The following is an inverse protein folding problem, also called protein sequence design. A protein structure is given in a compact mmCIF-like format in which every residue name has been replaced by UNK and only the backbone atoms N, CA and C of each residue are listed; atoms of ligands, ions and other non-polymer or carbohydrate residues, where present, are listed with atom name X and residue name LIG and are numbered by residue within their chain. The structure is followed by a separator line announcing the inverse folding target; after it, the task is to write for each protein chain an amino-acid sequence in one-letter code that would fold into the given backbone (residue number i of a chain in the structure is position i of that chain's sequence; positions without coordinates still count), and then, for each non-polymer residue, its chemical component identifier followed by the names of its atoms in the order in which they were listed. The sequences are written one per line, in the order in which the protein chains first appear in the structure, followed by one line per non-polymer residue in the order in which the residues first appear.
data_IF_169979135943
#
_entry.id   IF_169979135943
#
_cell.length_a   1.000
_cell.length_b   1.000
_cell.length_c   1.000
_cell.angle_alpha   90.00
_cell.angle_beta   90.00
_cell.angle_gamma   90.00
#
_symmetry.space_group_name_H-M   'P 1'
#
loop_
_entity.id
_entity.type
_entity.pdbx_description
1 polymer ?
#
# COMPACT_ATOMS: atom_id res chain seq x y z
N UNK A 1 22.10 -29.04 -15.11
CA UNK A 1 21.91 -29.19 -16.84
C UNK A 1 20.71 -29.69 -17.17
N UNK A 2 20.10 -29.52 -18.04
CA UNK A 2 19.28 -30.45 -18.85
C UNK A 2 19.77 -31.89 -19.29
N UNK A 3 18.76 -32.85 -18.80
CA UNK A 3 19.17 -34.51 -19.73
C UNK A 3 19.67 -34.52 -21.15
N UNK A 4 19.19 -33.56 -21.73
CA UNK A 4 20.03 -33.82 -23.34
C UNK A 4 20.97 -33.38 -23.62
N UNK A 5 22.05 -33.04 -22.73
CA UNK A 5 23.13 -33.47 -23.31
C UNK A 5 23.87 -34.26 -23.50
N UNK A 6 23.34 -35.67 -22.82
CA UNK A 6 23.72 -36.67 -22.98
C UNK A 6 23.52 -37.59 -25.15
N UNK A 7 24.21 -36.52 -25.45
CA UNK A 7 24.61 -37.47 -27.11
C UNK A 7 24.71 -38.82 -27.16
N UNK A 8 24.66 -39.77 -26.54
CA UNK A 8 24.92 -41.27 -25.87
C UNK A 8 23.67 -41.98 -26.44
N UNK A 9 22.69 -41.09 -25.39
CA UNK A 9 21.34 -42.25 -25.68
C UNK A 9 20.44 -42.70 -26.21
N UNK A 10 20.60 -41.59 -27.34
CA UNK A 10 19.90 -41.81 -28.70
C UNK A 10 20.97 -43.23 -29.78
N UNK A 11 22.60 -42.85 -29.37
CA UNK A 11 23.45 -43.51 -30.18
C UNK A 11 23.78 -44.81 -29.76
N UNK A 12 23.83 -45.01 -28.40
CA UNK A 12 23.93 -46.38 -27.76
C UNK A 12 22.24 -47.72 -28.80
N UNK A 13 21.16 -47.41 -29.24
CA UNK A 13 20.15 -48.40 -29.34
C UNK A 13 20.31 -48.17 -30.96
N UNK A 14 21.01 -47.28 -31.56
CA UNK A 14 21.14 -47.25 -32.74
C UNK A 14 22.16 -48.29 -33.08
N UNK A 15 23.72 -48.34 -32.32
CA UNK A 15 24.87 -49.32 -32.57
C UNK A 15 24.55 -51.08 -32.43
N UNK A 16 23.57 -50.62 -30.98
CA UNK A 16 23.20 -52.10 -30.85
C UNK A 16 22.83 -52.82 -32.18
N UNK A 17 21.39 -51.98 -32.59
CA UNK A 17 20.55 -52.68 -33.53
C UNK A 17 21.58 -53.01 -34.71
N UNK A 18 22.58 -52.27 -35.18
CA UNK A 18 23.65 -52.02 -36.81
C UNK A 18 24.66 -53.48 -36.06
N UNK A 19 24.81 -53.61 -34.61
CA UNK A 19 25.97 -54.36 -34.58
C UNK A 19 25.02 -56.16 -34.98
N UNK A 20 23.81 -55.85 -34.28
CA UNK A 20 23.21 -57.28 -34.65
C UNK A 20 22.54 -57.59 -36.02
N UNK A 21 22.65 -56.51 -36.79
CA UNK A 21 22.03 -56.40 -38.03
C UNK A 21 23.71 -56.96 -39.30
N UNK A 22 24.81 -56.51 -38.30
CA UNK A 22 26.24 -57.06 -39.28
C UNK A 22 26.34 -58.37 -38.79
N UNK A 23 25.86 -58.73 -37.50
CA UNK A 23 26.09 -60.32 -37.34
C UNK A 23 25.41 -61.45 -38.01
N UNK A 24 24.41 -60.75 -38.42
CA UNK A 24 23.18 -61.71 -39.45
C UNK A 24 23.73 -61.55 -40.87
N UNK A 25 24.42 -60.11 -41.35
CA UNK A 25 25.06 -60.53 -42.15
C UNK A 25 25.81 -61.25 -42.65
N UNK A 26 26.89 -61.09 -41.47
CA UNK A 26 28.01 -62.22 -41.46
C UNK A 26 27.70 -63.53 -41.66
N UNK A 27 26.37 -64.31 -40.81
CA UNK A 27 25.35 -65.53 -41.09
C UNK A 27 25.13 -65.68 -42.60
N UNK A 28 24.59 -64.76 -43.11
CA UNK A 28 24.28 -64.94 -44.73
C UNK A 28 25.37 -64.84 -45.43
N UNK A 29 26.49 -64.34 -45.29
CA UNK A 29 27.41 -64.63 -46.42
C UNK A 29 28.03 -65.61 -46.14
N UNK A 30 28.34 -66.23 -44.94
CA UNK A 30 28.35 -67.69 -45.26
C UNK A 30 27.84 -68.40 -46.41
N UNK A 31 26.44 -68.73 -45.87
CA UNK A 31 25.40 -69.52 -46.52
C UNK A 31 25.48 -69.17 -48.04
N UNK A 32 25.33 -67.89 -48.78
CA UNK A 32 25.51 -66.90 -49.95
C UNK A 32 26.31 -65.94 -49.90
N UNK A 33 27.57 -65.95 -50.57
CA UNK A 33 28.56 -64.72 -50.27
C UNK A 33 27.94 -63.59 -51.38
N UNK A 34 27.55 -63.74 -52.26
CA UNK A 34 26.23 -62.81 -53.53
C UNK A 34 25.25 -61.52 -52.73
N UNK A 35 24.48 -62.63 -51.86
CA UNK A 35 23.42 -62.15 -51.18
C UNK A 35 23.84 -61.08 -49.92
N UNK A 36 25.06 -61.97 -48.96
CA UNK A 36 25.80 -61.33 -48.01
C UNK A 36 26.19 -60.05 -48.49
N UNK A 37 26.95 -59.79 -49.56
CA UNK A 37 27.65 -59.05 -50.08
C UNK A 37 26.82 -57.37 -50.52
N UNK A 38 25.51 -57.70 -51.37
CA UNK A 38 24.48 -56.90 -51.04
C UNK A 38 24.00 -56.55 -49.87
N UNK A 39 23.51 -57.04 -48.49
CA UNK A 39 23.79 -56.54 -47.75
C UNK A 39 24.62 -55.71 -47.14
N UNK A 40 25.98 -56.78 -46.71
CA UNK A 40 27.11 -55.77 -46.78
C UNK A 40 27.05 -53.98 -46.72
N UNK A 41 27.05 -53.67 -48.26
CA UNK A 41 26.80 -52.53 -48.76
C UNK A 41 25.74 -51.80 -48.66
N UNK A 42 24.71 -52.50 -48.26
CA UNK A 42 23.09 -51.85 -47.43
C UNK A 42 22.94 -51.23 -46.16
N UNK A 43 24.20 -52.01 -45.59
CA UNK A 43 24.51 -51.82 -44.43
C UNK A 43 25.26 -50.52 -44.05
N UNK A 44 26.48 -50.18 -45.04
CA UNK A 44 27.26 -49.36 -45.36
C UNK A 44 26.76 -48.15 -45.52
N UNK A 45 25.38 -48.04 -46.67
CA UNK A 45 24.65 -46.96 -47.03
C UNK A 45 23.72 -46.39 -46.19
N UNK A 46 23.37 -47.56 -45.25
CA UNK A 46 22.27 -46.98 -43.89
C UNK A 46 23.36 -46.37 -43.05
N UNK A 47 24.15 -46.91 -42.51
CA UNK A 47 25.46 -45.94 -41.59
C UNK A 47 25.90 -44.75 -42.10
N UNK A 48 26.04 -44.78 -43.16
CA UNK A 48 26.31 -43.27 -43.92
C UNK A 48 25.13 -41.96 -43.79
N UNK A 49 23.90 -42.85 -44.17
CA UNK A 49 22.98 -41.85 -43.82
C UNK A 49 22.45 -41.55 -42.51
N UNK A 50 22.70 -42.31 -41.96
CA UNK A 50 22.58 -42.40 -40.08
C UNK A 50 23.39 -41.39 -40.06
N UNK A 51 24.70 -41.53 -40.24
CA UNK A 51 25.91 -40.06 -39.91
C UNK A 51 25.55 -38.66 -40.30
N UNK A 52 25.12 -38.81 -41.60
CA UNK A 52 24.21 -37.90 -42.06
C UNK A 52 23.45 -37.43 -41.63
N UNK A 53 22.29 -37.94 -41.52
CA UNK A 53 21.04 -37.39 -40.95
C UNK A 53 21.93 -37.00 -39.09
N UNK A 54 22.32 -37.43 -38.57
CA UNK A 54 22.59 -37.48 -37.00
C UNK A 54 23.53 -35.69 -37.15
N UNK A 55 24.46 -35.61 -38.26
CA UNK A 55 24.98 -34.45 -38.47
C UNK A 55 24.21 -33.15 -38.75
N UNK A 56 23.70 -33.59 -39.48
CA UNK A 56 22.27 -32.07 -39.93
C UNK A 56 21.62 -31.60 -38.87
N UNK A 57 20.90 -33.06 -37.94
CA UNK A 57 20.32 -32.62 -36.70
C UNK A 57 21.12 -31.64 -35.73
N UNK A 58 22.35 -32.34 -35.48
CA UNK A 58 23.22 -31.81 -34.46
C UNK A 58 23.26 -30.37 -34.81
N UNK A 59 23.95 -29.95 -36.17
CA UNK A 59 24.06 -28.91 -36.52
C UNK A 59 22.86 -27.63 -36.50
N UNK A 60 21.42 -27.80 -36.66
CA UNK A 60 20.21 -27.52 -36.76
C UNK A 60 20.05 -27.59 -35.30
N UNK A 61 20.19 -28.33 -34.27
CA UNK A 61 20.29 -28.11 -32.43
C UNK A 61 21.01 -27.29 -32.09
N UNK A 62 22.07 -26.86 -32.79
CA UNK A 62 23.31 -26.44 -31.93
C UNK A 62 22.92 -24.48 -32.39
N UNK A 63 22.23 -24.95 -33.71
CA UNK A 63 22.24 -23.36 -34.19
C UNK A 63 20.68 -22.39 -33.29
N UNK A 64 19.86 -23.52 -33.40
CA UNK A 64 18.96 -23.13 -32.54
C UNK A 64 18.68 -22.55 -31.03
N UNK A 65 20.01 -23.41 -30.37
CA UNK A 65 20.19 -23.11 -29.11
C UNK A 65 21.11 -22.12 -28.89
N UNK A 66 21.90 -21.73 -29.94
CA UNK A 66 22.67 -20.26 -29.74
C UNK A 66 21.82 -19.17 -30.19
N UNK A 67 20.75 -19.58 -31.19
CA UNK A 67 19.89 -18.43 -31.89
C UNK A 67 18.87 -18.09 -30.13
N UNK A 68 18.52 -19.24 -29.68
CA UNK A 68 17.47 -19.09 -28.23
C UNK A 68 18.65 -18.26 -27.06
N UNK A 69 19.65 -18.40 -27.19
CA UNK A 69 20.18 -18.16 -26.18
C UNK A 69 20.95 -16.45 -26.36
N UNK A 70 20.91 -16.27 -27.38
CA UNK A 70 21.12 -15.04 -28.34
C UNK A 70 19.76 -14.27 -27.96
N UNK A 71 18.70 -14.61 -28.28
CA UNK A 71 17.29 -13.61 -27.94
C UNK A 71 17.45 -13.69 -26.68
N UNK A 72 17.20 -14.74 -25.37
CA UNK A 72 17.22 -14.54 -24.21
C UNK A 72 18.40 -13.73 -23.49
N UNK A 73 19.15 -13.68 -24.24
CA UNK A 73 20.40 -12.97 -23.47
C UNK A 73 19.87 -11.04 -24.21
N UNK A 74 19.19 -11.06 -25.07
CA UNK A 74 19.05 -9.50 -25.86
C UNK A 74 17.85 -8.75 -25.29
N UNK A 75 16.80 -9.90 -25.14
CA UNK A 75 15.56 -9.78 -24.29
C UNK A 75 15.99 -9.35 -22.73
N UNK A 76 16.18 -10.53 -21.91
CA UNK A 76 17.04 -9.69 -20.33
C UNK A 76 17.55 -8.66 -20.43
N UNK A 77 18.78 -7.93 -21.78
CA UNK A 77 18.96 -6.69 -21.86
C UNK A 77 18.03 -5.69 -21.80
N UNK A 78 17.10 -5.73 -22.82
CA UNK A 78 15.95 -4.51 -23.09
C UNK A 78 15.62 -4.52 -21.77
N UNK A 79 15.08 -5.87 -21.05
CA UNK A 79 13.64 -5.55 -20.44
C UNK A 79 14.87 -4.97 -18.65
N UNK A 80 15.95 -5.19 -18.58
CA UNK A 80 16.53 -4.49 -17.51
C UNK A 80 16.70 -3.11 -17.47
N UNK A 81 16.64 -2.48 -18.95
CA UNK A 81 16.56 -0.81 -19.62
C UNK A 81 15.73 -0.46 -19.64
N UNK A 82 14.26 -1.42 -19.68
CA UNK A 82 12.93 -0.72 -20.00
C UNK A 82 12.46 -1.02 -18.76
N UNK A 83 12.70 -1.68 -17.59
CA UNK A 83 12.24 -1.62 -16.23
C UNK A 83 11.75 -0.39 -15.56
N UNK A 84 10.66 -0.43 -15.20
CA UNK A 84 10.51 0.80 -14.09
C UNK A 84 10.87 0.97 -12.51
N UNK A 85 12.42 0.07 -12.33
CA UNK A 85 12.78 -0.40 -11.19
C UNK A 85 14.25 -0.10 -10.99
N UNK A 86 14.80 0.92 -10.56
CA UNK A 86 15.76 1.07 -10.56
C UNK A 86 16.75 -0.03 -10.11
N UNK A 87 18.32 -0.31 -10.58
CA UNK A 87 18.99 -1.25 -10.41
C UNK A 87 20.36 -0.50 -10.43
N UNK A 88 21.21 -1.00 -9.58
CA UNK A 88 22.17 -0.46 -9.54
C UNK A 88 23.13 -1.73 -8.91
N UNK A 89 24.60 -1.70 -9.49
CA UNK A 89 25.84 -2.61 -8.88
C UNK A 89 26.97 -1.46 -8.38
N UNK A 90 27.59 -1.88 -7.50
CA UNK A 90 28.27 -1.17 -6.43
C UNK A 90 29.79 -1.99 -6.57
N UNK A 91 30.73 -1.54 -6.09
CA UNK A 91 32.45 -2.29 -5.74
C UNK A 91 32.22 -2.08 -3.92
N UNK A 92 33.19 -3.21 -3.76
CA UNK A 92 33.29 -3.37 -2.53
C UNK A 92 34.14 -1.80 -1.92
N UNK A 93 34.61 -0.76 -2.64
CA UNK A 93 34.72 0.31 -2.00
C UNK A 93 33.58 1.60 -2.40
N UNK A 94 31.96 0.95 -2.22
CA UNK A 94 31.15 1.44 -2.77
C UNK A 94 30.98 2.40 -3.40
N UNK A 95 31.80 1.97 -4.88
CA UNK A 95 31.73 2.95 -5.69
C UNK A 95 30.82 2.49 -6.61
N UNK A 96 29.88 3.21 -7.78
CA UNK A 96 28.76 2.82 -8.56
C UNK A 96 29.49 2.18 -9.99
N UNK A 97 28.92 0.85 -10.15
CA UNK A 97 29.82 0.55 -11.57
C UNK A 97 28.75 0.40 -12.48
N UNK A 98 27.58 -0.10 -12.26
CA UNK A 98 27.22 0.15 -13.48
C UNK A 98 25.13 0.42 -12.39
N UNK A 99 24.40 1.44 -13.39
CA UNK A 99 22.64 1.41 -13.00
C UNK A 99 22.33 1.21 -14.55
N UNK A 100 21.10 1.41 -14.09
CA UNK A 100 20.00 1.23 -15.79
C UNK A 100 19.51 2.80 -15.91
N UNK A 101 19.08 3.18 -16.45
CA UNK A 101 18.64 4.37 -16.88
C UNK A 101 17.54 4.98 -16.52
N UNK A 102 16.45 3.87 -15.53
CA UNK A 102 15.45 4.40 -14.95
C UNK A 102 16.35 4.89 -13.37
N UNK A 103 16.66 4.08 -13.12
CA UNK A 103 17.82 5.04 -11.84
C UNK A 103 18.17 6.55 -11.78
N UNK A 104 18.76 6.36 -13.31
CA UNK A 104 19.55 7.76 -13.83
C UNK A 104 18.58 9.14 -13.91
N UNK A 105 17.76 8.62 -14.22
CA UNK A 105 16.48 9.58 -14.61
C UNK A 105 15.66 9.87 -13.19
N UNK A 106 15.47 9.16 -12.74
CA UNK A 106 14.78 9.46 -11.29
C UNK A 106 15.58 10.17 -10.19
N UNK A 107 17.09 9.66 -10.63
CA UNK A 107 17.79 11.03 -9.61
C UNK A 107 18.27 12.46 -10.26
N UNK A 108 17.56 12.90 -11.53
CA UNK A 108 17.67 13.85 -12.33
C UNK A 108 19.21 13.68 -13.29
N UNK A 109 20.33 12.43 -13.13
CA UNK A 109 21.15 12.55 -13.12
C UNK A 109 22.00 11.75 -14.73
N UNK A 110 22.68 12.15 -15.35
CA UNK A 110 23.12 11.55 -16.83
C UNK A 110 23.52 10.47 -16.88
N UNK A 111 24.48 10.93 -15.75
CA UNK A 111 25.19 8.90 -15.56
C UNK A 111 25.63 9.26 -13.85
N UNK A 112 25.71 8.03 -13.40
CA UNK A 112 25.69 7.77 -11.74
C UNK A 112 27.23 6.54 -11.76
N UNK A 113 27.53 6.39 -12.83
CA UNK A 113 28.58 5.55 -12.92
C UNK A 113 30.21 6.09 -12.60
N UNK A 114 31.38 5.58 -11.70
CA UNK A 114 31.85 6.09 -11.15
C UNK A 114 31.74 6.70 -10.19
N UNK A 115 30.34 7.49 -9.76
CA UNK A 115 30.57 8.09 -8.55
C UNK A 115 30.20 7.28 -6.91
N UNK A 116 30.66 7.58 -5.94
CA UNK A 116 30.54 7.28 -4.54
C UNK A 116 28.98 6.66 -4.13
N UNK A 117 28.86 5.83 -3.61
CA UNK A 117 27.20 5.31 -2.83
C UNK A 117 27.38 6.21 -2.04
N UNK A 118 28.34 7.06 -1.22
CA UNK A 118 28.30 8.02 -0.14
C UNK A 118 27.46 9.35 -0.96
N UNK A 119 27.98 9.58 -1.99
CA UNK A 119 27.57 10.74 -2.74
C UNK A 119 26.30 10.86 -3.17
N UNK A 120 25.75 9.57 -3.61
CA UNK A 120 24.58 9.59 -4.46
C UNK A 120 22.93 8.99 -3.40
N UNK A 121 23.45 8.09 -2.16
CA UNK A 121 22.80 7.71 -1.44
C UNK A 121 23.08 7.04 -0.01
N UNK A 122 23.60 8.09 0.23
CA UNK A 122 24.40 8.39 2.09
C UNK A 122 23.70 7.26 3.02
N UNK A 123 22.35 7.29 2.79
CA UNK A 123 21.41 6.46 3.99
C UNK A 123 21.22 5.24 3.40
N UNK A 124 21.96 4.56 2.36
CA UNK A 124 21.91 2.94 2.15
C UNK A 124 23.22 2.71 2.87
N UNK A 125 23.96 3.34 3.01
CA UNK A 125 25.19 2.46 3.97
C UNK A 125 25.44 1.95 4.80
N UNK A 126 24.28 2.21 6.02
CA UNK A 126 24.28 2.22 7.52
C UNK A 126 22.97 1.07 6.80
N UNK A 127 22.62 0.54 6.10
CA UNK A 127 21.59 -0.70 6.12
C UNK A 127 22.45 -1.68 5.32
N UNK A 128 23.57 -1.49 4.48
CA UNK A 128 24.36 -2.92 3.35
C UNK A 128 24.60 -2.98 5.07
N UNK A 129 25.56 -2.46 6.16
CA UNK A 129 26.25 -2.54 6.74
C UNK A 129 25.58 -3.62 8.05
N UNK A 130 24.17 -3.29 8.10
CA UNK A 130 23.30 -3.75 9.34
C UNK A 130 22.81 -4.77 8.92
N UNK A 131 22.78 -4.99 7.94
CA UNK A 131 22.53 -6.65 7.06
C UNK A 131 20.62 -6.30 6.84
N UNK A 132 20.38 -4.68 6.32
CA UNK A 132 19.05 -5.22 6.46
C UNK A 132 18.51 -5.16 4.85
N UNK A 133 17.75 -6.37 4.83
CA UNK A 133 17.31 -6.50 3.16
C UNK A 133 16.48 -5.78 2.30
N UNK A 134 15.31 -4.80 3.15
CA UNK A 134 14.87 -3.76 2.41
C UNK A 134 14.50 -2.86 3.48
N UNK A 135 14.62 -1.36 2.91
CA UNK A 135 14.40 -0.60 3.84
C UNK A 135 13.63 0.70 3.07
N UNK A 136 12.88 2.08 3.79
CA UNK A 136 12.12 2.56 2.67
C UNK A 136 13.47 3.87 2.75
N UNK A 137 13.85 4.64 1.88
CA UNK A 137 15.00 6.04 1.74
C UNK A 137 14.55 7.09 0.87
N UNK A 138 14.51 7.92 1.37
CA UNK A 138 14.88 9.21 0.49
C UNK A 138 15.60 9.68 -0.45
N UNK A 139 15.61 9.69 -1.14
CA UNK A 139 16.69 9.80 -1.97
C UNK A 139 15.80 11.33 -2.76
N UNK A 140 16.75 12.70 -3.16
CA UNK A 140 16.29 13.71 -3.58
C UNK A 140 14.74 14.02 -2.97
N UNK A 141 13.66 14.41 -4.02
CA UNK A 141 12.39 14.42 -3.45
C UNK A 141 11.19 13.65 -3.70
N UNK A 142 12.10 11.76 -3.74
CA UNK A 142 11.57 10.91 -4.17
C UNK A 142 11.64 9.62 -2.99
N UNK A 143 10.36 8.88 -2.75
CA UNK A 143 10.72 7.51 -1.87
C UNK A 143 10.76 6.43 -2.32
N UNK A 144 12.01 5.78 -2.41
CA UNK A 144 12.23 4.52 -2.52
C UNK A 144 11.93 3.05 -1.66
N UNK A 145 11.39 2.44 -2.20
CA UNK A 145 11.61 0.83 -1.66
C UNK A 145 12.96 0.37 -2.12
N UNK A 146 14.36 0.12 -1.11
CA UNK A 146 15.37 -0.80 -1.52
C UNK A 146 15.62 -1.96 -1.00
N UNK A 147 15.74 -2.65 -1.83
CA UNK A 147 16.02 -3.81 -1.59
C UNK A 147 17.47 -4.38 -1.98
N UNK A 148 18.07 -5.14 -1.03
CA UNK A 148 19.82 -5.16 -0.73
C UNK A 148 19.68 -6.48 -1.17
N UNK A 149 20.93 -6.19 -2.10
CA UNK A 149 21.12 -8.13 -2.46
C UNK A 149 22.72 -7.79 -2.10
N UNK A 150 23.59 -8.27 -0.93
CA UNK A 150 24.67 -7.83 -0.64
C UNK A 150 25.77 -8.97 -1.29
N UNK A 151 25.47 -10.32 -1.55
CA UNK A 151 25.95 -11.15 -2.01
C UNK A 151 26.47 -10.45 -3.26
N UNK A 152 25.63 -10.21 -3.84
CA UNK A 152 25.71 -10.09 -5.47
C UNK A 152 26.06 -8.52 -5.31
N UNK A 153 26.14 -7.61 -4.36
CA UNK A 153 26.81 -5.83 -4.24
C UNK A 153 26.00 -5.32 -5.41
N UNK A 154 24.10 -5.68 -5.22
CA UNK A 154 23.21 -5.47 -6.30
C UNK A 154 21.83 -4.79 -5.46
N UNK A 155 21.50 -3.32 -5.65
CA UNK A 155 20.53 -2.48 -5.26
C UNK A 155 19.31 -2.21 -6.19
N UNK A 156 18.16 -2.94 -5.92
CA UNK A 156 16.94 -2.75 -6.57
C UNK A 156 16.16 -1.18 -5.80
N UNK A 157 15.75 -0.61 -6.79
CA UNK A 157 15.43 0.45 -5.96
C UNK A 157 13.81 0.52 -6.99
N UNK A 158 12.26 0.30 -5.64
CA UNK A 158 11.28 0.86 -6.67
C UNK A 158 10.62 2.31 -6.13
N UNK A 159 10.39 3.02 -6.95
CA UNK A 159 9.70 4.50 -6.33
C UNK A 159 8.42 3.92 -6.04
N UNK A 160 8.03 4.54 -4.80
CA UNK A 160 7.31 4.27 -4.33
C UNK A 160 6.15 5.73 -4.01
N UNK A 161 6.70 6.75 -4.64
CA UNK A 161 6.41 7.85 -3.99
C UNK A 161 5.04 8.41 -4.99
N UNK A 162 4.48 8.16 -5.41
CA UNK A 162 2.97 8.46 -6.23
C UNK A 162 2.14 6.75 -4.71
N UNK A 163 2.71 5.98 -4.75
CA UNK A 163 1.61 5.14 -3.98
C UNK A 163 1.59 5.57 -2.19
N UNK A 164 2.77 6.51 -2.17
CA UNK A 164 2.58 7.30 -0.48
C UNK A 164 1.63 8.54 -0.58
N UNK A 165 2.35 9.44 -1.77
CA UNK A 165 1.34 10.58 -1.52
C UNK A 165 -0.43 10.19 -1.88
N UNK A 166 -0.55 9.17 -2.80
CA UNK A 166 -1.81 8.81 -2.72
C UNK A 166 -2.84 8.14 -1.04
N UNK A 167 -1.61 7.06 -0.75
CA UNK A 167 -2.14 6.50 0.71
C UNK A 167 -2.50 7.95 1.82
N UNK A 168 -1.25 8.97 1.60
CA UNK A 168 -1.25 10.21 2.53
C UNK A 168 -2.59 10.83 2.23
N UNK A 169 -2.95 10.77 0.98
CA UNK A 169 -3.92 11.70 0.13
C UNK A 169 -5.30 10.98 1.28
N UNK A 170 -5.60 9.75 0.59
CA UNK A 170 -6.80 8.86 1.21
C UNK A 170 -6.58 8.91 2.75
N UNK A 171 -5.34 8.66 3.38
CA UNK A 171 -5.74 9.25 4.81
C UNK A 171 -6.49 10.51 5.21
N UNK A 172 -5.66 11.72 4.63
CA UNK A 172 -6.30 13.00 4.73
C UNK A 172 -7.63 13.26 4.48
N UNK A 173 -8.51 12.49 2.70
CA UNK A 173 -9.64 12.61 2.84
C UNK A 173 -10.55 11.46 3.51
N UNK A 174 -10.08 10.87 4.65
CA UNK A 174 -11.12 9.80 5.44
C UNK A 174 -12.38 10.52 5.39
N UNK A 175 -13.42 10.01 5.58
CA UNK A 175 -14.86 10.88 6.19
C UNK A 175 -14.55 11.27 7.68
N UNK A 176 -14.72 12.05 8.71
CA UNK A 176 -15.20 11.92 10.00
C UNK A 176 -16.84 12.16 9.97
N UNK A 177 -17.47 11.43 11.12
CA UNK A 177 -18.77 12.19 11.46
C UNK A 177 -18.84 12.49 12.39
N UNK A 178 -19.54 14.14 12.65
CA UNK A 178 -19.58 14.34 14.05
C UNK A 178 -21.38 14.75 14.23
N UNK A 179 -21.39 13.79 15.60
CA UNK A 179 -22.33 14.89 15.93
C UNK A 179 -22.43 16.13 17.42
N UNK A 180 -23.32 16.58 16.80
CA UNK A 180 -23.27 18.21 17.78
C UNK A 180 -24.63 18.02 18.55
N UNK A 181 -24.27 18.32 19.80
CA UNK A 181 -26.07 18.47 20.73
C UNK A 181 -25.44 19.55 21.55
N UNK A 182 -26.81 20.46 21.82
CA UNK A 182 -27.18 21.27 22.92
C UNK A 182 -27.37 20.93 23.93
N UNK A 183 -26.22 20.94 24.94
CA UNK A 183 -26.36 19.91 26.37
C UNK A 183 -28.08 20.22 27.05
N UNK A 184 -28.10 21.97 27.16
CA UNK A 184 -28.97 21.94 28.04
C UNK A 184 -30.11 22.82 27.33
N UNK A 185 -30.25 22.65 26.56
CA UNK A 185 -31.25 23.22 25.01
C UNK A 185 -33.20 23.14 25.98
N UNK A 186 -33.71 22.10 26.37
CA UNK A 186 -34.74 21.93 26.53
C UNK A 186 -35.14 22.81 28.19
N UNK A 187 -34.06 22.49 28.45
CA UNK A 187 -34.15 23.53 30.19
C UNK A 187 -34.27 24.72 30.03
N UNK A 188 -33.27 25.53 29.05
CA UNK A 188 -33.20 26.21 29.06
C UNK A 188 -34.59 27.24 28.79
N UNK A 189 -34.88 26.53 27.25
CA UNK A 189 -36.03 26.65 26.14
C UNK A 189 -37.72 26.71 27.49
N UNK A 190 -37.90 26.38 28.20
CA UNK A 190 -38.67 25.56 28.67
C UNK A 190 -39.19 26.81 29.85
N UNK A 191 -40.37 27.56 29.44
CA UNK A 191 -40.70 28.53 29.98
C UNK A 191 -40.84 29.88 29.10
N UNK A 192 -39.60 29.78 28.14
CA UNK A 192 -39.37 30.86 27.10
C UNK A 192 -40.49 31.49 26.24
N UNK A 193 -40.62 32.94 26.09
CA UNK A 193 -41.03 33.57 24.76
C UNK A 193 -40.95 32.90 23.60
N UNK A 194 -41.92 32.51 22.34
CA UNK A 194 -41.63 31.88 21.40
C UNK A 194 -40.37 32.50 20.28
N UNK A 195 -40.41 33.91 20.89
CA UNK A 195 -39.79 35.12 19.80
C UNK A 195 -38.24 34.66 20.54
N UNK A 196 -38.07 34.94 21.59
CA UNK A 196 -36.66 34.35 22.34
C UNK A 196 -35.96 33.17 21.86
N UNK A 197 -36.92 32.41 22.41
CA UNK A 197 -36.29 30.70 21.45
C UNK A 197 -36.12 30.51 20.42
N UNK A 198 -36.75 31.32 19.18
CA UNK A 198 -36.46 31.65 17.87
C UNK A 198 -35.16 32.69 17.59
N UNK A 199 -35.16 33.66 18.06
CA UNK A 199 -33.59 34.26 18.04
C UNK A 199 -32.76 33.35 18.48
N UNK A 200 -32.88 32.75 20.05
CA UNK A 200 -31.72 31.47 20.24
C UNK A 200 -31.25 30.94 19.39
N UNK A 201 -32.33 29.81 18.81
CA UNK A 201 -31.67 28.78 17.44
C UNK A 201 -31.47 29.70 16.80
N UNK A 202 -31.91 30.86 16.03
CA UNK A 202 -31.49 31.50 14.75
C UNK A 202 -29.88 31.96 14.80
N UNK A 203 -29.51 32.34 16.41
CA UNK A 203 -28.23 32.59 16.54
C UNK A 203 -27.07 31.42 16.81
N UNK A 204 -27.62 30.44 17.62
CA UNK A 204 -26.78 29.42 17.49
C UNK A 204 -26.70 28.28 16.05
N UNK A 205 -27.38 28.24 15.17
CA UNK A 205 -27.57 28.08 13.73
C UNK A 205 -26.49 28.92 13.07
N UNK A 206 -26.40 30.35 13.43
CA UNK A 206 -25.62 31.24 12.73
C UNK A 206 -24.43 30.80 12.69
N UNK A 207 -24.01 30.44 14.49
CA UNK A 207 -22.76 30.37 14.84
C UNK A 207 -21.97 29.21 14.62
N UNK A 208 -22.67 28.13 14.70
CA UNK A 208 -22.20 26.67 14.44
C UNK A 208 -22.30 26.70 12.16
N UNK A 209 -23.08 27.61 11.65
CA UNK A 209 -22.81 27.88 9.81
C UNK A 209 -21.39 28.51 9.79
N UNK A 210 -21.44 29.14 10.86
CA UNK A 210 -20.22 30.13 10.03
C UNK A 210 -19.08 29.06 10.68
N UNK A 211 -18.84 28.38 11.59
CA UNK A 211 -17.88 27.40 12.10
C UNK A 211 -17.39 26.58 11.30
N UNK A 212 -18.56 26.02 10.22
CA UNK A 212 -18.52 24.92 9.42
C UNK A 212 -18.14 25.40 8.37
N UNK A 213 -18.69 26.94 7.40
CA UNK A 213 -17.84 27.66 6.61
C UNK A 213 -16.52 27.48 6.57
N UNK A 214 -15.70 28.33 7.78
CA UNK A 214 -14.72 28.68 7.79
C UNK A 214 -14.04 27.51 7.72
N UNK A 215 -13.84 26.07 8.46
CA UNK A 215 -13.28 24.55 8.14
C UNK A 215 -13.27 23.55 7.34
N UNK A 216 -14.75 24.29 5.93
CA UNK A 216 -15.29 22.92 5.19
C UNK A 216 -16.08 22.44 5.66
N UNK A 217 -16.42 22.16 6.92
CA UNK A 217 -17.40 20.88 7.41
C UNK A 217 -19.05 21.15 6.64
N UNK A 218 -19.53 20.46 6.13
CA UNK A 218 -20.54 20.01 6.39
C UNK A 218 -21.64 19.60 7.46
N UNK A 219 -22.22 20.81 7.81
CA UNK A 219 -23.03 20.81 8.88
C UNK A 219 -24.74 20.63 8.46
N UNK A 220 -25.79 19.93 9.33
CA UNK A 220 -27.52 19.83 9.20
C UNK A 220 -27.66 19.73 10.14
N UNK A 221 -28.71 20.21 10.60
CA UNK A 221 -29.57 20.22 11.86
C UNK A 221 -30.61 18.97 11.75
N UNK A 222 -30.90 18.13 12.09
CA UNK A 222 -31.80 17.35 12.43
C UNK A 222 -32.64 16.75 13.19
N UNK A 223 -32.24 17.89 14.84
CA UNK A 223 -33.36 17.95 15.32
C UNK A 223 -33.44 19.55 16.12
N UNK A 224 -34.20 19.73 17.32
CA UNK A 224 -34.13 21.27 18.24
C UNK A 224 -32.51 21.23 18.50
N UNK A 225 -32.21 20.18 18.87
CA UNK A 225 -30.65 19.68 19.94
C UNK A 225 -29.69 19.07 18.94
N UNK A 226 -29.64 18.64 17.71
CA UNK A 226 -28.94 17.54 17.50
C UNK A 226 -28.53 18.32 16.15
N UNK A 227 -27.28 18.26 15.45
CA UNK A 227 -26.63 18.51 14.13
C UNK A 227 -25.81 17.56 13.75
N UNK A 228 -25.78 17.03 12.62
CA UNK A 228 -24.41 16.36 11.99
C UNK A 228 -23.45 17.12 11.52
N UNK A 229 -22.55 16.76 11.50
CA UNK A 229 -21.22 17.46 10.57
C UNK A 229 -21.13 16.37 10.10
N UNK A 230 -20.23 16.50 8.97
CA UNK A 230 -19.25 15.22 8.06
C UNK A 230 -18.08 16.53 8.09
N UNK A 231 -17.33 15.98 7.57
CA UNK A 231 -15.74 16.30 7.83
C UNK A 231 -14.73 15.46 7.00
N UNK A 232 -13.33 15.57 6.60
CA UNK A 232 -12.55 14.88 6.08
C UNK A 232 -11.59 15.03 7.47
N UNK A 233 -10.13 13.88 7.40
CA UNK A 233 -9.56 14.03 8.65
C UNK A 233 -8.50 14.95 8.61
N UNK A 234 -8.07 15.45 7.69
CA UNK A 234 -7.50 16.87 7.94
C UNK A 234 -8.05 17.95 7.93
N UNK A 235 -9.36 18.14 8.35
CA UNK A 235 -10.49 19.33 9.08
C UNK A 235 -10.40 18.82 10.45
N UNK A 236 -10.24 17.59 11.02
CA UNK A 236 -10.31 16.88 12.22
C UNK A 236 -9.43 17.11 12.86
N UNK A 237 -8.09 17.47 12.38
CA UNK A 237 -6.70 17.62 13.17
C UNK A 237 -6.60 18.84 13.00
N UNK A 238 -6.99 20.16 12.05
CA UNK A 238 -7.43 21.10 12.69
C UNK A 238 -8.24 22.00 13.92
N UNK A 239 -9.14 21.24 13.80
CA UNK A 239 -10.17 21.49 14.86
C UNK A 239 -9.21 20.57 16.42
N UNK A 240 -8.51 19.37 16.49
CA UNK A 240 -8.28 19.30 17.36
C UNK A 240 -7.20 20.04 17.78
N UNK A 241 -5.99 20.87 17.11
CA UNK A 241 -5.25 21.46 17.32
C UNK A 241 -5.66 22.82 18.02
N UNK A 242 -7.10 23.32 17.40
CA UNK A 242 -7.27 24.81 17.78
C UNK A 242 -8.70 24.43 19.38
N UNK A 243 -8.24 22.57 19.46
CA UNK A 243 -9.14 22.67 20.28
C UNK A 243 -10.58 22.81 20.94
N UNK A 244 -11.29 22.37 19.85
CA UNK A 244 -12.49 23.05 19.50
C UNK A 244 -13.04 24.42 20.01
N UNK A 245 -12.30 25.50 19.24
CA UNK A 245 -12.71 26.60 19.74
C UNK A 245 -14.29 26.89 19.79
N UNK A 246 -15.44 26.44 19.04
CA UNK A 246 -16.63 26.58 18.93
C UNK A 246 -17.47 26.29 20.27
N UNK A 247 -16.93 25.09 21.20
CA UNK A 247 -17.20 24.94 22.67
C UNK A 247 -17.43 26.85 23.51
N UNK A 248 -15.75 27.28 23.35
CA UNK A 248 -15.83 28.49 24.07
C UNK A 248 -16.96 29.60 23.56
N UNK A 249 -16.82 29.82 21.99
CA UNK A 249 -17.30 30.84 21.74
C UNK A 249 -18.92 30.65 21.86
N UNK A 250 -19.28 29.77 21.64
CA UNK A 250 -21.13 29.21 21.54
C UNK A 250 -21.66 29.70 23.24
N UNK A 251 -20.51 28.80 24.03
CA UNK A 251 -20.72 29.47 25.49
C UNK A 251 -20.59 30.36 26.25
N UNK A 252 -19.78 31.48 25.53
CA UNK A 252 -19.19 33.09 25.82
C UNK A 252 -20.52 33.51 25.02
N UNK A 253 -20.95 33.44 23.58
CA UNK A 253 -22.02 34.29 23.78
C UNK A 253 -23.67 34.77 23.71
N UNK A 254 -23.69 33.22 24.18
CA UNK A 254 -24.74 33.02 24.81
C UNK A 254 -25.32 33.06 26.25
N UNK A 255 -23.94 33.32 26.80
CA UNK A 255 -23.75 33.75 28.37
C UNK A 255 -23.95 35.26 28.49
N UNK A 256 -23.65 36.34 27.27
CA UNK A 256 -24.27 37.60 27.41
C UNK A 256 -25.40 37.74 27.21
N UNK A 257 -26.28 37.01 27.16
CA UNK A 257 -27.35 37.05 27.04
C UNK A 257 -28.69 36.22 28.47
N UNK A 258 -27.51 35.82 29.44
CA UNK A 258 -27.90 35.28 30.30
C UNK A 258 -28.59 33.82 30.08
N UNK A 259 -28.47 33.25 28.87
CA UNK A 259 -28.97 32.04 28.49
C UNK A 259 -27.19 31.35 28.17
N UNK A 260 -26.84 30.73 29.54
CA UNK A 260 -25.48 29.77 29.45
C UNK A 260 -25.68 28.41 29.03
N UNK A 261 -25.61 28.09 26.97
CA UNK A 261 -26.13 27.43 26.33
C UNK A 261 -24.39 26.79 26.41
N UNK A 262 -24.30 25.08 26.32
CA UNK A 262 -22.94 24.20 26.02
C UNK A 262 -23.39 23.59 25.09
N UNK A 263 -22.44 22.63 24.46
CA UNK A 263 -22.44 22.22 23.02
C UNK A 263 -21.43 20.60 23.98
N UNK A 264 -22.14 19.79 23.58
CA UNK A 264 -21.48 18.39 23.25
C UNK A 264 -21.37 17.96 22.24
N UNK A 265 -19.80 17.10 21.65
CA UNK A 265 -19.64 16.88 20.28
C UNK A 265 -19.07 15.48 20.38
N UNK A 266 -19.94 14.67 19.59
CA UNK A 266 -19.25 13.26 19.57
C UNK A 266 -18.73 12.94 18.42
N UNK A 267 -17.48 12.29 18.00
CA UNK A 267 -16.74 12.45 16.99
C UNK A 267 -16.61 10.89 16.85
N UNK A 268 -16.83 10.32 15.68
CA UNK A 268 -16.19 8.87 15.44
C UNK A 268 -15.55 9.24 14.15
N UNK A 269 -14.18 8.65 14.03
CA UNK A 269 -12.83 8.83 13.06
C UNK A 269 -12.18 7.55 12.79
N UNK A 270 -11.35 7.57 11.86
CA UNK A 270 -10.71 6.18 11.53
C UNK A 270 -11.46 4.91 10.76
N UNK A 271 -12.77 4.98 10.93
CA UNK A 271 -13.69 3.53 10.12
C UNK A 271 -13.44 3.74 8.78
N UNK A 272 -14.11 2.50 8.33
CA UNK A 272 -14.30 2.35 6.99
C UNK A 272 -15.00 2.61 6.14
N UNK A 273 -16.08 2.57 7.04
CA UNK A 273 -17.73 2.84 6.52
C UNK A 273 -18.42 3.89 7.66
N UNK A 274 -19.85 4.47 6.82
CA UNK A 274 -20.60 5.37 7.44
C UNK A 274 -21.61 4.75 8.65
N UNK A 275 -21.68 3.54 8.72
CA UNK A 275 -22.83 3.29 10.10
C UNK A 275 -22.07 3.15 11.03
N UNK A 276 -19.97 2.28 10.44
CA UNK A 276 -19.70 2.32 11.95
C UNK A 276 -19.01 4.04 12.61
N UNK A 277 -18.45 4.84 11.46
CA UNK A 277 -18.57 6.43 12.10
C UNK A 277 -19.71 6.41 12.84
N UNK A 278 -20.70 6.14 12.30
CA UNK A 278 -22.17 6.82 13.01
C UNK A 278 -22.33 6.25 14.15
N UNK A 279 -21.99 4.95 14.54
CA UNK A 279 -21.76 4.44 16.39
C UNK A 279 -21.09 4.70 16.61
N UNK A 280 -19.75 5.13 16.32
CA UNK A 280 -18.61 5.66 17.08
C UNK A 280 -19.07 6.78 17.35
N UNK A 281 -19.43 7.79 16.68
CA UNK A 281 -19.81 9.18 16.60
C UNK A 281 -20.69 9.28 18.04
N UNK A 282 -22.33 8.94 18.05
CA UNK A 282 -23.34 8.38 18.59
C UNK A 282 -22.29 7.93 19.90
N UNK A 283 -21.84 6.97 20.26
CA UNK A 283 -21.11 6.62 21.91
C UNK A 283 -19.60 7.51 22.31
N UNK A 284 -19.41 8.16 21.26
CA UNK A 284 -18.39 9.15 21.47
C UNK A 284 -19.28 10.73 22.18
N UNK A 285 -20.28 10.90 21.83
CA UNK A 285 -21.25 11.96 21.92
C UNK A 285 -21.48 11.57 23.25
N UNK A 286 -22.35 10.21 24.18
CA UNK A 286 -23.11 9.41 25.15
C UNK A 286 -21.39 9.51 26.19
N UNK A 287 -20.23 9.52 25.79
CA UNK A 287 -19.22 9.61 26.77
C UNK A 287 -18.72 10.73 27.10
N UNK A 288 -19.01 11.74 25.98
CA UNK A 288 -18.93 13.42 26.42
C UNK A 288 -20.14 13.68 27.48
N UNK A 289 -21.13 13.58 27.37
CA UNK A 289 -22.97 13.80 28.39
C UNK A 289 -21.92 12.83 29.43
N UNK A 290 -21.85 11.85 29.32
CA UNK A 290 -21.39 11.08 30.48
C UNK A 290 -20.46 11.74 31.61
N UNK A 291 -19.47 12.51 30.97
CA UNK A 291 -18.82 13.19 31.73
C UNK A 291 -19.21 14.82 32.03
N UNK A 292 -20.41 14.87 31.91
CA UNK A 292 -21.06 16.28 32.43
C UNK A 292 -21.59 17.17 31.17
N UNK A 293 -20.66 17.00 29.63
CA UNK A 293 -21.06 17.46 28.77
C UNK A 293 -20.02 18.73 28.59
N UNK A 294 -20.29 19.72 27.63
CA UNK A 294 -19.30 21.04 27.33
C UNK A 294 -18.56 20.29 26.85
N UNK A 295 -17.78 19.45 26.32
CA UNK A 295 -16.69 19.11 25.80
C UNK A 295 -17.28 17.94 24.13
N UNK A 296 -15.98 18.05 23.59
CA UNK A 296 -15.55 16.74 22.50
C UNK A 296 -15.33 15.48 22.89
N UNK A 297 -15.98 14.43 22.19
CA UNK A 297 -15.07 12.91 22.28
C UNK A 297 -14.89 12.52 21.02
N UNK A 298 -13.72 11.92 21.03
CA UNK A 298 -13.66 11.77 19.51
C UNK A 298 -13.13 10.08 19.91
N UNK A 299 -13.81 9.26 19.13
CA UNK A 299 -13.37 7.74 19.06
C UNK A 299 -12.97 7.05 17.90
N UNK A 300 -11.80 6.31 18.07
CA UNK A 300 -11.88 5.57 16.93
C UNK A 300 -11.83 4.14 16.48
N UNK A 301 -12.28 3.44 15.84
CA UNK A 301 -12.37 1.55 15.64
C UNK A 301 -11.59 0.98 16.94
N UNK A 302 -10.20 1.82 17.10
CA UNK A 302 -9.21 0.46 17.80
C UNK A 302 -9.06 1.06 19.44
N UNK A 303 -10.52 1.67 19.86
CA UNK A 303 -10.73 1.99 20.55
C UNK A 303 -10.54 3.15 21.63
N UNK A 304 -9.35 3.70 20.78
CA UNK A 304 -9.02 4.94 21.24
C UNK A 304 -9.56 6.46 21.50
N UNK A 305 -9.85 6.64 22.47
CA UNK A 305 -10.81 8.06 22.97
C UNK A 305 -9.73 9.28 23.29
N UNK A 306 -10.62 10.64 22.64
CA UNK A 306 -9.92 11.33 22.73
C UNK A 306 -10.69 12.94 23.51
N UNK A 307 -10.33 13.29 24.19
CA UNK A 307 -11.21 14.42 25.08
C UNK A 307 -10.97 16.07 25.01
N UNK A 308 -11.88 16.99 24.69
CA UNK A 308 -11.58 18.68 24.59
C UNK A 308 -12.80 19.04 25.04
N UNK A 309 -12.05 20.19 25.38
CA UNK A 309 -12.69 20.94 26.69
C UNK A 309 -13.48 20.69 27.71
N UNK A 310 -14.19 20.55 28.79
CA UNK A 310 -14.40 20.24 30.14
C UNK A 310 -14.54 21.48 31.27
N UNK A 311 -14.11 22.69 30.88
CA UNK A 311 -14.15 23.50 31.76
C UNK A 311 -14.88 24.43 32.44
N UNK A 312 -16.34 23.62 32.05
CA UNK A 312 -17.01 24.14 32.96
C UNK A 312 -17.16 23.02 34.48
N UNK A 313 -17.31 23.75 35.39
CA UNK A 313 -17.67 22.84 37.14
C UNK A 313 -18.83 22.12 36.76
N UNK A 314 -18.66 20.87 36.96
CA UNK A 314 -19.91 19.63 36.62
C UNK A 314 -21.28 20.28 37.87
N UNK A 315 -21.58 21.28 37.77
CA UNK A 315 -22.82 21.45 38.06
C UNK A 315 -23.47 20.08 38.34
N UNK A 316 -24.15 19.43 39.18
CA UNK A 316 -24.73 18.29 39.26
C UNK A 316 -26.05 18.35 38.34
N UNK A 317 -26.35 17.90 37.25
CA UNK A 317 -27.06 17.62 35.97
C UNK A 317 -27.48 16.40 36.26
N UNK A 318 -28.55 16.97 37.39
CA UNK A 318 -29.67 15.64 37.80
C UNK A 318 -30.34 15.49 36.21
N UNK A 319 -30.12 13.98 36.36
CA UNK A 319 -31.75 13.14 35.96
C UNK A 319 -31.65 12.34 34.90
N UNK A 320 -31.57 13.00 33.26
CA UNK A 320 -32.03 11.85 32.11
C UNK A 320 -30.82 11.88 31.38
N UNK A 321 -29.86 12.27 31.35
CA UNK A 321 -28.93 11.98 30.32
C UNK A 321 -27.92 10.74 31.35
N UNK A 322 -28.13 10.91 32.49
CA UNK A 322 -27.59 9.82 33.48
C UNK A 322 -28.60 8.74 33.20
N UNK A 323 -29.76 8.42 33.07
CA UNK A 323 -30.54 7.78 33.23
C UNK A 323 -30.91 6.98 31.56
N UNK A 324 -30.18 7.33 30.56
CA UNK A 324 -29.98 7.15 29.26
C UNK A 324 -28.55 6.51 29.19
N UNK A 325 -27.88 6.54 29.67
CA UNK A 325 -26.28 6.39 29.72
C UNK A 325 -26.34 5.20 29.95
N UNK A 326 -27.02 5.02 31.77
CA UNK A 326 -27.35 3.74 32.34
C UNK A 326 -27.90 2.73 31.64
N UNK A 327 -28.88 2.98 30.96
CA UNK A 327 -30.15 2.27 29.86
C UNK A 327 -29.42 1.13 29.00
N UNK A 328 -28.69 2.22 28.26
CA UNK A 328 -27.60 1.43 27.04
C UNK A 328 -26.47 0.68 27.63
N UNK A 329 -26.12 0.90 28.68
CA UNK A 329 -24.69 0.22 29.38
C UNK A 329 -25.19 -1.14 30.25
N UNK A 330 -26.91 -1.36 30.50
CA UNK A 330 -27.67 -2.47 30.81
C UNK A 330 -28.02 -3.18 29.41
N UNK A 331 -27.73 -3.19 28.42
CA UNK A 331 -28.30 -3.77 27.44
C UNK A 331 -27.32 -4.38 26.54
N UNK A 332 -25.79 -3.96 27.03
CA UNK A 332 -24.58 -4.73 26.66
C UNK A 332 -24.50 -6.07 27.63
#
# INVERSE_FOLDING_TARGET
MPVFTKKNVIRYPFYSLYSIALILVGIVTYHNWIIGMIGFILLLACLFLYMRMERMLSDEFETYISMLSHRLKKVGEEALMEMPIGIMLFNDEYQIEWTNPFLASCLGEDTLVGRSLYDVAESIIPLIKQEVETEVVTLHDRKFKVVIKRDERLLYFFDITEQIEIEKLYEEERTSLGIIFLDNYDELTQGMDDQVKSNLNSQVTSMLNSWAQEYGIFIKRTSSEKFIAIMNEQILIHLERSKFSILDQVREETSKQNIPLTLSIGIGAGAADLPELGALAQSSLDLALGRGGDQVAIKQPNGKVKFFGGKTNPMEKRTRVRARVISHALKE
#
